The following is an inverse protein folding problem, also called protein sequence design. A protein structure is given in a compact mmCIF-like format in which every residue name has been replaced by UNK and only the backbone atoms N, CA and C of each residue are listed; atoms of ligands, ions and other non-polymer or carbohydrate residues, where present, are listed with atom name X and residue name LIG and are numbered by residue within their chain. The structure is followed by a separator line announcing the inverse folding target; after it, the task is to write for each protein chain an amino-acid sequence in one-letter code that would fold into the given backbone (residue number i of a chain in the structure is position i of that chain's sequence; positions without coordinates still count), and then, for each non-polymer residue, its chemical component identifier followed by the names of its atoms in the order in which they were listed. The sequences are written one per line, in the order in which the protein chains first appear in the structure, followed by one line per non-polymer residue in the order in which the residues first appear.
data_IF_285349935130
#
_entry.id   IF_285349935130
#
_cell.length_a   1.000
_cell.length_b   1.000
_cell.length_c   1.000
_cell.angle_alpha   90.00
_cell.angle_beta   90.00
_cell.angle_gamma   90.00
#
_symmetry.space_group_name_H-M   'P 1'
#
loop_
_entity.id
_entity.type
_entity.pdbx_description
1 polymer ?
#
# COMPACT_ATOMS: atom_id res chain seq x y z
N UNK A 1 21.31 1.49 -2.49
CA UNK A 1 20.27 1.31 -1.52
C UNK A 1 19.82 2.37 -0.59
N UNK A 2 20.43 2.95 0.22
CA UNK A 2 19.47 4.00 1.44
C UNK A 2 18.65 5.21 0.23
N UNK A 3 19.21 5.59 -0.73
CA UNK A 3 18.18 6.55 -1.61
C UNK A 3 17.05 6.06 -2.02
N UNK A 4 16.71 4.20 -2.32
CA UNK A 4 15.75 3.48 -2.66
C UNK A 4 14.99 3.73 -1.31
N UNK A 5 15.34 3.24 -0.38
CA UNK A 5 14.58 2.77 0.58
C UNK A 5 14.11 4.05 1.34
N UNK A 6 14.45 5.27 1.19
CA UNK A 6 14.53 6.48 1.71
C UNK A 6 12.77 7.06 0.98
N UNK A 7 13.41 6.79 -0.41
CA UNK A 7 11.89 7.35 -1.46
C UNK A 7 10.56 6.54 -1.00
N UNK A 8 11.14 4.80 -1.12
CA UNK A 8 9.69 4.40 -0.45
C UNK A 8 9.39 4.75 0.73
N UNK A 9 10.29 4.87 1.85
CA UNK A 9 9.51 5.40 2.99
C UNK A 9 8.59 6.80 2.09
N UNK A 10 9.44 7.53 1.95
CA UNK A 10 8.62 8.74 1.72
C UNK A 10 7.69 8.62 0.98
N UNK A 11 7.34 7.95 -0.03
CA UNK A 11 5.90 7.40 -0.79
C UNK A 11 5.19 7.18 -0.05
N UNK A 12 5.40 6.64 1.17
CA UNK A 12 4.72 5.70 2.80
C UNK A 12 3.98 6.80 3.65
N UNK A 13 4.41 8.05 3.32
CA UNK A 13 4.16 9.13 4.54
C UNK A 13 2.30 8.96 5.01
N UNK A 14 1.76 8.85 3.73
CA UNK A 14 0.21 8.79 3.86
C UNK A 14 -0.04 8.03 4.60
N UNK A 15 0.27 6.35 4.16
CA UNK A 15 0.13 5.17 5.26
C UNK A 15 0.76 5.68 6.55
N UNK A 16 1.82 5.85 6.89
CA UNK A 16 2.48 5.93 7.98
C UNK A 16 1.37 6.74 8.79
N UNK A 17 1.38 7.98 8.83
CA UNK A 17 0.54 9.03 9.42
C UNK A 17 -0.49 8.79 9.87
N UNK A 18 -1.48 7.46 8.52
CA UNK A 18 -2.93 7.21 9.28
C UNK A 18 -2.69 5.95 10.16
N UNK A 19 -1.45 5.41 10.12
CA UNK A 19 -1.05 4.34 11.47
C UNK A 19 -0.88 4.95 13.03
N UNK A 20 -0.16 5.97 12.80
CA UNK A 20 -0.27 6.87 13.96
C UNK A 20 -1.18 7.49 14.76
N UNK A 21 -2.34 7.81 13.94
CA UNK A 21 -3.65 8.47 14.42
C UNK A 21 -4.39 7.38 14.45
N UNK A 22 -4.48 6.05 13.71
CA UNK A 22 -4.60 4.80 14.37
C UNK A 22 -4.55 4.26 15.77
N UNK A 23 -3.27 4.36 16.21
CA UNK A 23 -2.48 4.09 17.39
C UNK A 23 -2.58 5.62 18.40
N UNK A 24 -2.87 6.64 17.88
CA UNK A 24 -3.23 8.01 19.22
C UNK A 24 -4.99 7.58 19.54
N UNK A 25 -5.51 7.47 18.17
CA UNK A 25 -7.19 7.01 18.77
C UNK A 25 -7.62 5.95 19.22
N UNK A 26 -6.86 4.62 19.00
CA UNK A 26 -7.68 3.13 19.48
C UNK A 26 -6.49 2.74 20.00
N UNK A 27 -5.04 3.02 19.98
CA UNK A 27 -4.03 2.00 20.48
C UNK A 27 -3.65 0.90 19.95
N UNK A 28 -3.45 1.14 18.24
CA UNK A 28 -3.53 -0.07 17.88
C UNK A 28 -2.14 0.17 17.34
N UNK A 29 -0.86 -0.50 17.41
CA UNK A 29 0.41 -0.75 17.11
C UNK A 29 0.69 -0.55 15.23
N UNK A 30 1.94 0.53 15.10
CA UNK A 30 1.87 0.69 13.57
C UNK A 30 2.64 0.29 13.30
N UNK A 31 3.26 -0.54 14.45
CA UNK A 31 4.64 -2.13 13.24
C UNK A 31 4.17 -3.00 13.98
N UNK A 32 3.85 -4.25 14.29
CA UNK A 32 3.45 -5.32 14.61
C UNK A 32 3.99 -6.11 14.43
N UNK A 33 4.36 -7.20 15.13
CA UNK A 33 4.39 -8.62 15.11
C UNK A 33 3.80 -9.81 14.02
N UNK A 34 4.01 -10.48 13.91
CA UNK A 34 3.35 -11.57 12.78
C UNK A 34 2.16 -12.10 12.99
N UNK A 35 2.68 -12.40 14.36
CA UNK A 35 1.04 -13.58 14.94
C UNK A 35 0.26 -12.13 15.87
N UNK A 36 0.46 -11.07 15.79
CA UNK A 36 -0.48 -9.87 16.19
C UNK A 36 -1.45 -9.98 15.01
N UNK A 37 -0.97 -9.83 13.90
CA UNK A 37 -2.23 -9.73 12.49
C UNK A 37 -2.42 -11.46 12.14
N UNK A 38 -2.11 -12.18 12.39
CA UNK A 38 -2.04 -13.81 11.97
C UNK A 38 -2.26 -14.79 13.22
N UNK A 39 -2.97 -14.53 14.73
CA UNK A 39 -2.86 -15.18 15.51
C UNK A 39 -2.85 -16.51 15.57
N UNK A 40 -4.13 -17.08 14.72
CA UNK A 40 -4.18 -18.58 14.19
C UNK A 40 -3.14 -19.43 13.46
N UNK A 41 -2.04 -18.70 13.30
CA UNK A 41 -0.73 -18.99 12.68
C UNK A 41 0.72 -20.00 13.65
N UNK A 42 0.89 -20.55 14.64
CA UNK A 42 1.58 -20.74 15.53
C UNK A 42 2.93 -20.74 14.84
N UNK A 43 3.22 -21.07 13.93
CA UNK A 43 4.62 -20.85 13.04
C UNK A 43 4.85 -19.59 13.14
N UNK A 44 4.25 -18.55 13.04
CA UNK A 44 4.50 -16.84 13.49
C UNK A 44 5.31 -16.64 14.73
N UNK A 45 4.92 -17.22 15.81
CA UNK A 45 4.47 -16.84 17.10
C UNK A 45 6.27 -16.24 17.87
N UNK A 46 7.01 -17.68 16.91
CA UNK A 46 8.58 -17.04 17.18
C UNK A 46 9.44 -16.19 16.03
N UNK A 47 8.11 -15.75 15.06
CA UNK A 47 8.96 -14.80 13.90
C UNK A 47 9.58 -13.82 14.79
N UNK A 48 10.53 -13.12 14.90
CA UNK A 48 11.23 -11.93 15.46
C UNK A 48 12.24 -11.19 14.22
N UNK A 49 12.59 -11.82 12.96
CA UNK A 49 13.03 -10.61 12.39
C UNK A 49 12.28 -10.55 11.34
N UNK A 50 11.06 -10.33 11.01
CA UNK A 50 9.89 -10.02 10.04
C UNK A 50 8.94 -9.18 11.50
N UNK A 51 8.76 -8.28 9.98
CA UNK A 51 7.78 -7.56 11.12
C UNK A 51 6.49 -6.72 9.80
N UNK A 52 5.51 -6.58 9.98
CA UNK A 52 4.31 -6.01 9.42
C UNK A 52 4.29 -4.25 10.04
N UNK A 53 4.60 -3.28 8.75
CA UNK A 53 3.88 -2.06 9.28
C UNK A 53 2.35 -1.89 8.28
N UNK A 54 1.54 -1.62 9.59
CA UNK A 54 0.42 -1.63 9.68
C UNK A 54 0.00 -3.16 9.43
N UNK A 55 -0.88 -3.56 8.68
CA UNK A 55 -1.43 -4.80 8.25
C UNK A 55 -0.96 -5.27 6.85
N UNK A 56 -0.49 -4.18 5.69
CA UNK A 56 -0.49 -4.27 4.71
C UNK A 56 0.91 -4.82 3.98
N UNK A 57 2.04 -4.05 5.08
CA UNK A 57 3.37 -4.21 4.51
C UNK A 57 4.07 -5.26 5.45
N UNK A 58 4.65 -5.88 4.41
CA UNK A 58 5.50 -7.24 5.16
C UNK A 58 7.14 -6.62 4.86
N UNK A 59 8.12 -6.47 5.98
CA UNK A 59 8.81 -6.21 5.72
C UNK A 59 10.31 -7.79 5.94
N UNK A 60 10.75 -7.76 5.58
CA UNK A 60 11.95 -9.28 5.48
C UNK A 60 13.81 -8.55 5.58
N UNK A 61 14.25 -8.02 6.28
CA UNK A 61 15.46 -7.72 6.46
C UNK A 61 16.58 -8.55 6.37
N UNK A 62 17.74 -8.38 5.28
CA UNK A 62 18.84 -9.22 6.08
C UNK A 62 19.43 -8.73 7.22
N UNK A 63 20.02 -10.10 8.28
CA UNK A 63 20.22 -9.23 9.25
C UNK A 63 21.83 -9.95 9.85
N UNK A 64 22.55 -10.48 8.38
CA UNK A 64 23.89 -11.01 8.57
C UNK A 64 24.93 -10.77 7.68
N UNK A 65 26.08 -10.35 7.77
CA UNK A 65 26.91 -9.56 7.32
C UNK A 65 27.22 -10.54 5.80
N UNK A 66 27.48 -10.15 4.71
CA UNK A 66 27.75 -10.50 4.09
C UNK A 66 26.62 -11.68 3.26
N UNK A 67 25.43 -11.76 3.74
CA UNK A 67 24.64 -12.89 3.48
C UNK A 67 24.05 -11.70 1.32
N UNK A 68 23.57 -12.60 1.00
CA UNK A 68 22.97 -12.13 -0.33
C UNK A 68 21.59 -12.17 -0.79
N UNK A 69 21.28 -13.24 0.36
CA UNK A 69 19.79 -14.00 0.38
C UNK A 69 19.29 -14.25 2.08
N UNK A 70 18.03 -14.38 2.21
CA UNK A 70 17.17 -13.81 3.49
C UNK A 70 16.27 -15.19 3.55
N UNK A 71 15.81 -15.91 4.57
CA UNK A 71 14.46 -16.76 4.69
C UNK A 71 13.33 -15.61 4.94
N UNK A 72 12.18 -15.42 4.38
CA UNK A 72 11.30 -15.14 5.41
C UNK A 72 9.95 -15.96 4.84
N UNK A 73 8.98 -15.97 6.43
CA UNK A 73 7.57 -16.33 6.26
C UNK A 73 6.86 -15.36 5.35
N UNK A 74 5.82 -16.53 4.87
CA UNK A 74 4.57 -15.44 4.50
C UNK A 74 3.34 -15.71 4.93
N UNK A 75 2.64 -15.21 5.61
CA UNK A 75 1.19 -15.45 6.74
C UNK A 75 0.16 -15.55 5.20
N UNK A 76 -0.49 -16.07 5.68
CA UNK A 76 -2.04 -16.64 5.43
C UNK A 76 -1.83 -17.56 4.69
N UNK A 77 -0.90 -18.73 4.80
CA UNK A 77 -0.74 -20.13 4.51
C UNK A 77 -0.98 -20.20 2.98
N UNK A 78 -0.69 -19.72 2.07
CA UNK A 78 -1.27 -19.78 0.33
C UNK A 78 -2.22 -18.84 0.50
N UNK A 79 -3.57 -18.37 1.09
CA UNK A 79 -4.47 -17.74 0.97
C UNK A 79 -4.53 -16.47 0.54
N UNK A 80 -3.26 -15.68 0.93
CA UNK A 80 -2.92 -14.11 1.12
C UNK A 80 -2.05 -14.40 0.10
N UNK A 81 -2.05 -13.41 -0.99
CA UNK A 81 -1.33 -13.03 -1.92
C UNK A 81 -0.67 -12.24 -1.60
N UNK A 82 1.16 -12.39 -1.09
CA UNK A 82 2.17 -11.28 -1.59
C UNK A 82 2.79 -10.86 -2.70
N UNK A 83 2.82 -9.58 -2.76
CA UNK A 83 3.64 -8.83 -3.78
C UNK A 83 4.71 -7.73 -3.68
N UNK A 84 5.98 -8.15 -4.48
CA UNK A 84 7.49 -7.38 -4.10
C UNK A 84 6.51 -5.68 -4.37
N UNK A 85 6.83 -5.08 -2.88
CA UNK A 85 6.87 -3.53 -3.57
C UNK A 85 7.50 -2.60 -4.74
N UNK A 86 8.32 -3.22 -5.66
CA UNK A 86 9.40 -2.43 -6.31
C UNK A 86 9.29 -3.33 -7.86
N UNK A 87 8.31 -4.50 -7.76
CA UNK A 87 8.17 -4.71 -8.77
C UNK A 87 6.48 -5.23 -8.77
N UNK A 88 6.36 -5.43 -7.55
CA UNK A 88 4.43 -5.99 -7.98
C UNK A 88 4.34 -7.20 -8.47
N UNK A 89 5.40 -7.55 -8.61
CA UNK A 89 5.10 -9.13 -9.06
C UNK A 89 4.58 -10.52 -7.55
N UNK A 90 3.97 -11.21 -7.83
CA UNK A 90 3.45 -12.13 -7.24
C UNK A 90 4.77 -13.17 -6.59
N UNK A 91 4.74 -13.19 -5.36
CA UNK A 91 5.95 -13.84 -4.54
C UNK A 91 5.71 -15.51 -4.85
N UNK A 92 5.97 -16.09 -5.15
CA UNK A 92 5.70 -17.58 -4.99
C UNK A 92 6.35 -18.47 -3.75
N UNK A 93 5.84 -17.64 -2.79
CA UNK A 93 6.01 -18.74 -1.21
C UNK A 93 5.60 -19.65 -1.02
N UNK A 94 6.91 -20.67 -0.27
CA UNK A 94 6.64 -21.30 0.39
C UNK A 94 4.88 -21.03 1.61
N UNK A 95 3.91 -22.42 1.64
CA UNK A 95 2.91 -21.91 2.23
C UNK A 95 3.18 -23.08 3.77
N UNK A 96 3.20 -21.73 5.04
CA UNK A 96 3.66 -22.51 6.15
C UNK A 96 4.48 -22.39 6.76
N UNK A 97 5.98 -22.22 5.70
CA UNK A 97 6.98 -22.59 5.86
C UNK A 97 8.33 -21.36 5.12
N UNK A 98 9.46 -21.07 5.03
CA UNK A 98 10.33 -20.20 5.22
C UNK A 98 10.33 -19.98 3.32
N UNK A 99 10.72 -19.24 2.38
CA UNK A 99 10.52 -18.75 1.58
C UNK A 99 12.08 -18.19 1.35
N UNK A 100 12.82 -18.79 0.28
CA UNK A 100 14.47 -18.02 0.59
C UNK A 100 14.57 -17.20 -0.90
N UNK A 101 14.54 -15.49 -0.25
CA UNK A 101 14.60 -14.24 -1.02
C UNK A 101 15.68 -13.89 -1.85
N UNK A 102 15.75 -13.17 -2.87
CA UNK A 102 16.57 -12.76 -3.04
C UNK A 102 16.69 -11.31 -2.22
N UNK A 103 17.86 -10.76 -1.66
CA UNK A 103 18.48 -9.98 -1.31
C UNK A 103 20.02 -9.19 -1.53
N UNK A 104 19.95 -8.54 -2.64
CA UNK A 104 21.43 -7.96 -2.87
C UNK A 104 21.62 -6.80 -1.92
N UNK A 105 22.96 -6.45 -1.89
CA UNK A 105 22.93 -5.59 -0.14
C UNK A 105 22.53 -3.98 -0.96
N UNK A 106 22.12 -3.91 -2.25
CA UNK A 106 21.29 -2.75 -2.37
C UNK A 106 19.49 -2.99 -2.28
N UNK A 107 19.44 -4.15 -2.39
CA UNK A 107 18.19 -3.82 -1.80
C UNK A 107 17.27 -5.12 -0.74
N UNK A 108 16.13 -4.35 0.27
CA UNK A 108 15.44 -5.16 0.84
C UNK A 108 14.23 -5.72 0.74
N UNK A 109 13.96 -6.78 1.30
CA UNK A 109 12.67 -7.15 1.05
C UNK A 109 11.50 -6.48 1.48
N UNK A 110 10.68 -6.30 0.69
CA UNK A 110 9.31 -5.71 1.13
C UNK A 110 8.25 -6.35 0.24
N UNK A 111 6.90 -6.36 1.48
CA UNK A 111 5.93 -6.91 0.15
C UNK A 111 4.45 -6.24 0.46
N UNK A 112 3.95 -6.35 -0.24
CA UNK A 112 2.33 -5.77 -0.11
C UNK A 112 1.01 -6.76 0.35
N UNK A 113 0.53 -6.97 1.00
CA UNK A 113 -0.46 -7.62 1.38
C UNK A 113 -1.71 -7.48 -0.01
N UNK A 114 -2.09 -8.64 -0.25
CA UNK A 114 -3.55 -8.45 -1.27
C UNK A 114 -4.35 -7.57 -0.27
N UNK A 115 -5.76 -7.86 -0.56
CA UNK A 115 -6.49 -6.78 -0.20
C UNK A 115 -6.35 -6.01 0.74
N UNK A 116 -5.38 -4.63 0.30
CA UNK A 116 -5.06 -3.61 0.72
C UNK A 116 -5.01 -2.36 -0.57
N UNK A 117 -5.31 -1.00 0.32
CA UNK A 117 -5.26 0.17 -0.72
C UNK A 117 -4.37 1.05 0.03
N UNK A 118 -3.26 1.59 -0.62
CA UNK A 118 -2.40 2.41 0.22
C UNK A 118 -2.54 3.75 -0.73
N UNK A 119 -2.86 4.78 -0.01
CA UNK A 119 -2.61 6.34 -0.18
C UNK A 119 -0.79 6.73 0.26
N UNK A 120 -0.70 6.79 -1.02
CA UNK A 120 0.93 7.26 -1.18
C UNK A 120 1.08 8.65 -1.97
N UNK A 121 2.27 9.06 -1.65
CA UNK A 121 2.62 10.28 -1.84
C UNK A 121 3.36 10.17 -3.27
N UNK A 122 3.42 10.27 -5.00
CA UNK A 122 3.18 10.10 -6.31
C UNK A 122 4.90 9.85 -6.40
N UNK A 123 5.71 11.19 -6.37
CA UNK A 123 7.05 11.67 -6.11
C UNK A 123 7.62 11.89 -4.87
N UNK A 124 8.28 11.52 -4.04
CA UNK A 124 8.66 11.57 -3.00
C UNK A 124 9.98 12.69 -3.19
N UNK A 125 9.65 13.89 -2.72
CA UNK A 125 10.61 15.43 -2.18
C UNK A 125 12.09 14.81 -1.69
N UNK A 126 12.93 15.71 -1.17
CA UNK A 126 13.80 15.59 -0.26
C UNK A 126 13.86 16.07 0.97
N UNK A 127 12.26 16.66 1.38
CA UNK A 127 11.90 16.53 2.85
C UNK A 127 10.49 16.33 2.40
N UNK A 128 9.98 16.70 3.65
CA UNK A 128 8.53 16.03 4.19
C UNK A 128 7.53 17.49 3.50
N UNK A 129 8.20 18.80 3.53
CA UNK A 129 7.45 19.86 3.44
C UNK A 129 7.36 19.59 1.63
N UNK A 130 8.33 19.27 0.73
CA UNK A 130 7.96 19.05 -0.26
C UNK A 130 7.64 17.89 -0.87
N UNK A 131 7.39 16.82 -0.09
CA UNK A 131 6.69 15.70 -0.04
C UNK A 131 5.49 15.99 -0.63
N UNK A 132 4.83 16.38 0.93
CA UNK A 132 3.79 16.98 1.13
C UNK A 132 2.84 18.09 -0.12
N UNK A 133 3.60 18.70 -0.50
CA UNK A 133 2.61 19.45 -1.83
C UNK A 133 3.01 18.52 -3.32
N UNK A 134 3.25 17.46 -3.02
CA UNK A 134 2.73 16.92 -4.40
C UNK A 134 2.24 16.26 -4.39
N UNK A 135 1.66 15.64 -5.67
CA UNK A 135 0.49 14.95 -5.56
C UNK A 135 0.48 13.28 -5.35
N UNK A 136 -0.77 13.11 -5.00
CA UNK A 136 -0.85 11.82 -4.52
C UNK A 136 -1.08 10.51 -5.65
N UNK A 137 -0.51 9.11 -4.53
CA UNK A 137 -0.83 8.19 -5.74
C UNK A 137 -1.49 7.08 -4.42
N UNK A 138 -2.72 5.92 -5.46
CA UNK A 138 -3.07 5.56 -4.82
C UNK A 138 -2.88 3.69 -5.53
N UNK A 139 -1.97 2.78 -4.49
CA UNK A 139 -2.00 1.46 -4.56
C UNK A 139 -3.01 0.97 -4.12
N UNK A 140 -4.02 -0.52 -5.03
CA UNK A 140 -4.31 -1.46 -4.51
C UNK A 140 -4.46 -2.69 -4.85
N UNK A 141 -3.94 -3.31 -3.93
CA UNK A 141 -3.25 -5.11 -4.47
C UNK A 141 -4.68 -6.10 -4.20
N UNK A 142 -5.30 -6.71 -4.79
CA UNK A 142 -6.51 -7.47 -5.13
C UNK A 142 -6.15 -8.54 -4.63
N UNK A 143 -6.77 -8.97 -4.14
CA UNK A 143 -6.98 -10.66 -3.71
C UNK A 143 -7.40 -11.81 -4.82
N UNK A 144 -7.94 -12.62 -4.97
CA UNK A 144 -7.98 -13.69 -5.55
C UNK A 144 -9.54 -13.36 -5.67
N UNK A 145 -10.64 -12.79 -4.95
CA UNK A 145 -12.09 -12.24 -5.01
C UNK A 145 -11.79 -11.03 -5.42
N UNK A 146 -11.05 -10.22 -5.93
CA UNK A 146 -10.91 -8.56 -6.74
C UNK A 146 -11.11 -8.03 -5.75
N UNK A 147 -11.16 -7.85 -4.34
CA UNK A 147 -10.97 -6.85 -3.49
C UNK A 147 -10.03 -6.74 -2.32
N UNK A 148 -10.07 -5.37 -2.11
CA UNK A 148 -9.20 -4.45 -1.40
C UNK A 148 -9.98 -3.61 -0.23
N UNK A 149 -9.31 -2.86 0.43
CA UNK A 149 -9.73 -2.13 1.51
C UNK A 149 -8.41 -1.49 1.88
N UNK A 150 -9.12 0.20 2.19
CA UNK A 150 -8.02 0.42 3.13
C UNK A 150 -8.26 2.09 3.83
N UNK A 151 -7.78 2.69 4.60
CA UNK A 151 -8.24 4.00 4.93
C UNK A 151 -6.88 5.04 4.92
N UNK A 152 -7.04 6.06 4.62
CA UNK A 152 -6.21 7.10 5.23
C UNK A 152 -6.94 8.41 5.82
N UNK A 153 -5.75 8.71 6.78
CA UNK A 153 -6.46 9.90 7.64
C UNK A 153 -5.55 11.03 7.26
N UNK A 154 -5.68 12.02 7.00
CA UNK A 154 -4.94 13.90 6.50
C UNK A 154 -5.48 14.70 7.89
N UNK A 155 -4.41 15.63 7.74
CA UNK A 155 -5.18 16.86 8.67
C UNK A 155 -3.99 17.83 8.42
N UNK A 156 -3.64 18.94 8.84
CA UNK A 156 -2.42 19.79 8.40
C UNK A 156 -0.85 19.44 8.93
N UNK A 157 -0.41 18.15 9.88
CA UNK A 157 0.15 17.75 10.07
C UNK A 157 1.35 18.57 11.38
N UNK A 158 0.21 19.72 11.98
CA UNK A 158 1.10 20.51 12.75
C UNK A 158 0.40 21.06 14.08
N UNK A 159 -0.84 21.02 13.98
CA UNK A 159 -1.70 21.67 15.25
C UNK A 159 -1.54 20.64 16.54
N UNK A 160 -1.66 21.45 17.41
CA UNK A 160 -1.68 20.65 18.45
C UNK A 160 -3.06 21.54 19.60
N UNK A 161 -4.37 21.17 20.01
CA UNK A 161 -4.92 20.13 19.27
C UNK A 161 -5.03 20.05 17.95
N UNK A 162 -5.23 18.59 17.50
CA UNK A 162 -5.26 18.46 15.91
C UNK A 162 -6.60 19.20 15.73
N UNK A 163 -6.59 19.81 14.13
CA UNK A 163 -7.28 21.00 14.07
C UNK A 163 -8.36 20.23 13.09
N UNK A 164 -9.04 20.72 11.91
CA UNK A 164 -9.44 19.94 10.72
C UNK A 164 -9.30 18.80 10.58
N UNK A 165 -9.72 17.26 10.31
CA UNK A 165 -8.85 16.40 9.46
C UNK A 165 -9.99 15.69 8.44
N UNK A 166 -9.82 15.13 7.70
CA UNK A 166 -10.27 14.21 6.43
C UNK A 166 -9.89 12.40 6.44
N UNK A 167 -11.19 11.61 6.76
CA UNK A 167 -10.73 10.43 6.53
C UNK A 167 -11.29 9.96 4.94
N UNK A 168 -10.29 8.79 4.42
CA UNK A 168 -10.79 8.68 3.34
C UNK A 168 -11.08 7.12 3.65
N UNK A 169 -11.76 6.26 2.76
CA UNK A 169 -12.05 5.10 2.60
C UNK A 169 -11.92 4.79 1.27
N UNK A 170 -10.99 3.37 1.03
CA UNK A 170 -11.28 2.86 -0.83
C UNK A 170 -11.99 1.46 -0.14
N UNK A 171 -12.58 1.44 -1.47
CA UNK A 171 -13.07 -0.27 -1.34
C UNK A 171 -13.50 -0.54 -2.69
N UNK A 172 -11.92 -1.52 -3.15
CA UNK A 172 -12.51 -2.57 -4.01
C UNK A 172 -13.39 -3.51 -4.31
N UNK A 173 -14.09 -3.63 -5.09
CA UNK A 173 -14.87 -5.39 -5.00
C UNK A 173 -15.54 -5.13 -6.70
N UNK A 174 -15.76 -6.15 -7.16
CA UNK A 174 -16.82 -5.81 -8.47
C UNK A 174 -16.10 -5.60 -9.52
N UNK A 175 -14.87 -5.16 -9.86
CA UNK A 175 -14.36 -4.57 -11.00
C UNK A 175 -14.56 -3.02 -10.85
N UNK A 176 -14.67 -2.74 -9.36
CA UNK A 176 -14.66 -1.22 -9.14
C UNK A 176 -14.08 -0.75 -7.95
N UNK A 177 -13.43 0.34 -8.15
CA UNK A 177 -12.53 1.12 -6.65
C UNK A 177 -13.76 2.49 -6.32
N UNK A 178 -14.16 2.17 -5.06
CA UNK A 178 -14.99 3.39 -4.92
C UNK A 178 -13.99 3.99 -3.54
N UNK A 179 -13.73 5.25 -3.92
CA UNK A 179 -13.00 6.46 -3.02
C UNK A 179 -14.15 7.41 -2.35
N UNK A 180 -14.30 7.46 -1.15
CA UNK A 180 -14.89 8.15 -0.06
C UNK A 180 -14.20 9.02 0.71
N UNK A 181 -14.83 10.08 1.11
CA UNK A 181 -14.10 11.22 2.10
C UNK A 181 -15.30 11.85 3.33
N UNK A 182 -14.45 11.76 3.65
CA UNK A 182 -15.36 12.49 5.00
C UNK A 182 -14.52 13.43 5.98
N UNK A 183 -15.44 14.49 6.57
CA UNK A 183 -14.70 15.25 7.19
C UNK A 183 -14.38 16.79 6.77
N UNK A 184 -13.32 17.66 7.58
CA UNK A 184 -13.85 19.58 7.06
C UNK A 184 -12.08 19.91 6.65
N UNK A 185 -11.13 18.93 6.83
CA UNK A 185 -9.79 19.39 5.72
C UNK A 185 -9.96 19.63 4.78
N UNK A 186 -9.01 20.59 4.07
CA UNK A 186 -9.49 20.72 2.73
C UNK A 186 -7.93 20.41 1.56
N UNK A 187 -8.01 19.20 1.21
CA UNK A 187 -6.95 18.75 0.45
C UNK A 187 -6.74 19.39 -0.77
N UNK A 188 -5.48 19.60 -0.98
CA UNK A 188 -5.46 20.60 -1.99
C UNK A 188 -4.92 19.79 -3.11
N UNK A 189 -4.06 18.33 -2.78
CA UNK A 189 -3.43 17.82 -3.52
C UNK A 189 -4.13 17.20 -4.48
N UNK A 190 -3.99 16.86 -5.97
CA UNK A 190 -5.04 15.88 -6.46
C UNK A 190 -4.06 14.60 -6.05
N UNK A 191 -5.27 13.38 -6.34
CA UNK A 191 -5.21 11.79 -7.23
C UNK A 191 -4.51 12.27 -8.40
N UNK A 192 -3.39 11.36 -8.67
CA UNK A 192 -3.00 11.26 -10.17
C UNK A 192 -2.35 10.19 -10.97
N UNK A 193 -2.22 9.32 -9.63
CA UNK A 193 -1.82 8.02 -10.31
C UNK A 193 -2.71 7.34 -9.49
N UNK A 194 -3.39 5.88 -10.19
CA UNK A 194 -3.79 4.85 -9.44
C UNK A 194 -3.38 3.87 -9.93
N UNK A 195 -3.05 2.77 -9.05
CA UNK A 195 -2.30 1.39 -9.83
C UNK A 195 -3.09 0.27 -8.77
N UNK A 196 -3.93 -0.26 -9.62
CA UNK A 196 -4.52 -1.98 -9.13
C UNK A 196 -3.78 -3.10 -9.95
N UNK A 197 -3.50 -4.02 -8.72
CA UNK A 197 -2.69 -5.10 -8.93
C UNK A 197 -3.88 -6.11 -8.70
N UNK A 198 -3.66 -7.32 -9.43
CA UNK A 198 -4.19 -8.43 -9.80
C UNK A 198 -5.73 -8.48 -10.34
N UNK A 199 -5.70 -7.34 -11.63
CA UNK A 199 -6.50 -7.21 -11.92
C UNK A 199 -6.56 -8.00 -13.82
N UNK A 200 -7.70 -8.74 -14.23
CA UNK A 200 -7.71 -9.07 -15.48
C UNK A 200 -7.56 -7.98 -16.34
N UNK A 201 -7.24 -8.46 -17.98
CA UNK A 201 -7.07 -7.16 -18.75
C UNK A 201 -7.66 -6.59 -19.13
N UNK A 202 -8.40 -5.13 -18.45
CA UNK A 202 -10.01 -4.38 -19.18
C UNK A 202 -9.85 -4.26 -20.92
N UNK A 203 -11.02 -4.08 -20.53
CA UNK A 203 -11.37 -3.76 -22.47
C UNK A 203 -11.95 -2.18 -22.18
N UNK A 204 -12.53 -1.47 -20.77
CA UNK A 204 -12.05 -0.20 -20.45
C UNK A 204 -12.10 -0.01 -18.66
N UNK A 205 -11.70 1.06 -18.87
CA UNK A 205 -11.42 1.78 -17.82
C UNK A 205 -12.38 3.28 -17.41
N UNK A 206 -12.43 3.08 -16.89
CA UNK A 206 -13.49 4.67 -16.53
C UNK A 206 -13.54 5.10 -15.22
N UNK A 207 -13.51 6.79 -15.04
CA UNK A 207 -13.10 7.49 -14.00
C UNK A 207 -13.89 8.79 -13.66
N UNK A 208 -14.63 8.96 -12.29
CA UNK A 208 -16.00 10.07 -12.21
C UNK A 208 -16.89 9.66 -13.21
N UNK A 209 -16.87 8.57 -14.12
CA UNK A 209 -18.24 8.54 -14.88
C UNK A 209 -17.40 8.66 -16.27
N UNK A 210 -16.49 9.14 -16.51
CA UNK A 210 -15.80 9.48 -18.06
C UNK A 210 -14.97 7.66 -18.58
N UNK A 211 -14.74 8.21 -19.84
CA UNK A 211 -13.54 6.54 -20.29
C UNK A 211 -12.38 7.40 -20.02
N UNK A 212 -11.66 6.95 -19.69
CA UNK A 212 -10.28 7.32 -19.54
C UNK A 212 -9.47 6.34 -20.03
N UNK A 213 -8.62 7.35 -21.17
CA UNK A 213 -8.54 7.18 -22.31
C UNK A 213 -6.29 6.65 -21.98
N UNK A 214 -6.01 7.27 -20.93
CA UNK A 214 -4.34 7.22 -20.85
C UNK A 214 -4.34 6.32 -20.02
N UNK A 215 -4.88 4.86 -19.94
CA UNK A 215 -4.20 3.65 -18.88
C UNK A 215 -2.75 2.72 -19.58
N UNK A 216 -2.27 1.89 -18.64
CA UNK A 216 -1.29 1.47 -19.03
C UNK A 216 -1.94 -0.39 -18.52
N UNK A 217 -1.38 -0.90 -19.05
CA UNK A 217 -1.67 -2.42 -18.31
C UNK A 217 -0.19 -3.38 -18.46
N UNK A 218 0.07 -3.92 -17.67
CA UNK A 218 1.07 -5.05 -17.72
C UNK A 218 0.63 -6.30 -16.94
N UNK A 219 1.14 -7.33 -18.14
CA UNK A 219 -0.22 -8.35 -18.30
C UNK A 219 0.47 -9.33 -16.84
N UNK A 220 1.94 -9.57 -17.20
CA UNK A 220 2.89 -10.63 -16.32
C UNK A 220 2.71 -10.27 -14.78
N UNK A 221 2.06 -9.33 -14.69
CA UNK A 221 1.90 -8.84 -13.16
C UNK A 221 0.62 -8.27 -12.67
N UNK A 222 -0.50 -8.34 -13.81
CA UNK A 222 -1.64 -7.92 -13.81
C UNK A 222 -1.76 -6.53 -13.34
N UNK A 223 -1.57 -5.53 -13.56
CA UNK A 223 -0.95 -4.17 -13.53
C UNK A 223 -1.99 -3.55 -14.07
N UNK A 224 -2.75 -2.64 -13.79
CA UNK A 224 -2.93 -1.62 -14.42
C UNK A 224 -2.98 -0.14 -13.67
N UNK A 225 -2.59 0.55 -14.40
CA UNK A 225 -2.06 2.32 -14.15
C UNK A 225 -3.09 3.10 -14.70
N UNK A 226 -3.45 3.36 -14.29
CA UNK A 226 -4.68 5.11 -14.55
C UNK A 226 -3.50 6.34 -14.12
N UNK A 227 -3.07 6.97 -15.51
CA UNK A 227 -1.81 8.37 -14.93
C UNK A 227 -2.75 9.36 -15.20
N UNK A 228 -2.34 10.82 -15.08
CA UNK A 228 -2.95 12.03 -14.99
C UNK A 228 -4.83 11.80 -14.40
N UNK A 229 -4.93 11.18 -13.60
CA UNK A 229 -6.15 11.08 -12.77
C UNK A 229 -6.59 11.85 -12.69
N UNK A 230 -6.43 12.91 -11.87
CA UNK A 230 -6.25 14.21 -11.43
C UNK A 230 -8.01 14.57 -10.61
N UNK A 231 -7.76 13.46 -9.59
CA UNK A 231 -9.18 13.34 -8.79
C UNK A 231 -8.89 14.21 -7.63
N UNK A 232 -10.18 14.73 -7.42
CA UNK A 232 -10.45 15.45 -6.04
C UNK A 232 -10.52 14.74 -5.39
N UNK A 233 -9.89 14.28 -4.11
CA UNK A 233 -10.19 13.49 -2.75
C UNK A 233 -11.03 14.18 -1.35
N UNK A 234 -11.52 15.44 -1.95
CA UNK A 234 -12.60 16.10 -1.45
C UNK A 234 -13.96 15.58 -1.35
N UNK A 235 -14.12 14.65 -2.33
CA UNK A 235 -15.48 14.19 -3.05
C UNK A 235 -15.77 12.74 -2.57
N UNK A 236 -16.42 12.20 -3.56
CA UNK A 236 -16.56 10.86 -3.57
C UNK A 236 -16.47 10.30 -5.44
N UNK A 237 -15.19 9.70 -5.29
CA UNK A 237 -14.76 9.40 -6.69
C UNK A 237 -15.21 7.69 -7.17
N UNK A 238 -15.43 7.21 -8.55
CA UNK A 238 -15.40 5.50 -8.53
C UNK A 238 -14.48 5.58 -9.73
N UNK A 239 -13.35 4.86 -10.19
CA UNK A 239 -12.97 4.31 -11.00
C UNK A 239 -13.27 2.80 -11.22
N UNK A 240 -13.92 2.25 -12.48
CA UNK A 240 -14.46 1.38 -12.76
C UNK A 240 -13.57 0.11 -13.95
N UNK A 241 -13.05 -0.91 -14.34
CA UNK A 241 -12.46 -1.73 -14.78
C UNK A 241 -13.07 -2.92 -15.65
N UNK A 242 -13.56 -3.17 -16.81
CA UNK A 242 -14.39 -3.95 -16.85
C UNK A 242 -13.54 -5.11 -18.52
#
# INVERSE_FOLDING_TARGET
ASRIAIAARYALLPYWYTLFANASMAGVPPVRALFYEFPDEPELFTVDRQWLVGNDILVTPVLTPGATTVDGIFPGRGSVIWRDWYTHAVVNATSGGNTTLDAPISHINVHIRDTSALLLHQEPGYTIYETREGPYALLVSLNAAGTAFGTAYVDDGISFPPGLSRSLTFQAAEGALKIESDGGYEMQQKLEMITVLGVQKPTQVTLAGGIVQEWTYEETIKELVVSNACVDLNGQVTLTWK
#
